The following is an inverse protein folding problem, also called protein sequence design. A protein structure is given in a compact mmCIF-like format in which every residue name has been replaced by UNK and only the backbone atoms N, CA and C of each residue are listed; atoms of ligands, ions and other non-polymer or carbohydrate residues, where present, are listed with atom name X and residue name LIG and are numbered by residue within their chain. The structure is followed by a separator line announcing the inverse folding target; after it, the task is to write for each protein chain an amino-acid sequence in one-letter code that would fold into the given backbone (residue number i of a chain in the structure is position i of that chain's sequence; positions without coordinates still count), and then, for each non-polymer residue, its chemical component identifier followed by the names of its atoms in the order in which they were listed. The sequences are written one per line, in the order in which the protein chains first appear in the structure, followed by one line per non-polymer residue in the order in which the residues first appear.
data_IF_068276648503
#
_entry.id   IF_068276648503
#
_cell.length_a   1.000
_cell.length_b   1.000
_cell.length_c   1.000
_cell.angle_alpha   90.00
_cell.angle_beta   90.00
_cell.angle_gamma   90.00
#
_symmetry.space_group_name_H-M   'P 1'
#
loop_
_entity.id
_entity.type
_entity.pdbx_description
1 polymer ?
#
# COMPACT_ATOMS: atom_id res chain seq x y z
N UNK A 1 -33.96 13.96 6.63
CA UNK A 1 -32.85 13.27 6.40
C UNK A 1 -33.02 11.86 7.03
N UNK A 2 -32.11 10.63 6.47
CA UNK A 2 -32.52 9.39 6.59
C UNK A 2 -31.54 8.85 7.58
N UNK A 3 -31.81 8.18 8.44
CA UNK A 3 -31.20 7.70 9.64
C UNK A 3 -29.36 7.12 9.35
N UNK A 4 -29.93 6.82 7.98
CA UNK A 4 -28.50 6.46 6.83
C UNK A 4 -27.51 7.62 7.09
N UNK A 5 -28.19 8.80 6.73
CA UNK A 5 -27.43 9.95 6.29
C UNK A 5 -26.37 10.47 7.58
N UNK A 6 -27.49 10.56 8.41
CA UNK A 6 -27.07 10.55 9.79
C UNK A 6 -25.70 10.23 10.60
N UNK A 7 -26.29 8.65 10.39
CA UNK A 7 -25.03 7.84 10.66
C UNK A 7 -23.42 7.87 9.64
N UNK A 8 -23.92 8.16 8.66
CA UNK A 8 -22.79 8.36 7.62
C UNK A 8 -21.90 9.84 8.03
N UNK A 9 -22.35 10.98 8.11
CA UNK A 9 -22.34 11.93 8.94
C UNK A 9 -21.54 12.24 10.43
N UNK A 10 -22.19 11.43 11.41
CA UNK A 10 -21.41 11.14 12.73
C UNK A 10 -19.88 10.18 12.52
N UNK A 11 -19.84 8.97 11.13
CA UNK A 11 -18.70 8.85 11.17
C UNK A 11 -17.54 9.44 10.61
N UNK A 12 -17.95 10.16 9.56
CA UNK A 12 -16.79 11.29 8.84
C UNK A 12 -16.34 12.71 10.21
N UNK A 13 -17.21 13.09 11.03
CA UNK A 13 -16.74 13.74 11.99
C UNK A 13 -16.09 13.43 12.60
N UNK A 14 -16.43 12.15 13.29
CA UNK A 14 -15.21 11.02 13.93
C UNK A 14 -13.79 11.22 13.25
N UNK A 15 -14.29 11.03 11.98
CA UNK A 15 -12.90 10.36 11.13
C UNK A 15 -11.83 11.84 11.41
N UNK A 16 -12.55 13.14 10.72
CA UNK A 16 -12.02 14.39 10.72
C UNK A 16 -11.81 14.52 12.06
N UNK A 17 -12.29 14.31 13.40
CA UNK A 17 -11.87 14.79 14.38
C UNK A 17 -10.64 14.32 15.10
N UNK A 18 -10.72 12.69 14.66
CA UNK A 18 -9.62 11.89 15.00
C UNK A 18 -8.46 12.35 14.00
N UNK A 19 -8.96 12.48 13.04
CA UNK A 19 -7.69 13.24 12.35
C UNK A 19 -6.62 14.39 12.99
N UNK A 20 -7.58 15.16 13.10
CA UNK A 20 -6.87 16.55 13.21
C UNK A 20 -6.30 16.39 14.55
N UNK A 21 -6.96 15.89 15.56
CA UNK A 21 -6.24 15.25 16.96
C UNK A 21 -4.77 15.16 17.10
N UNK A 22 -4.76 13.63 16.37
CA UNK A 22 -3.58 13.37 15.64
C UNK A 22 -2.71 14.41 14.98
N UNK A 23 -2.70 14.93 14.30
CA UNK A 23 -2.27 16.12 13.08
C UNK A 23 -1.49 17.10 13.98
N UNK A 24 -2.76 18.10 14.74
CA UNK A 24 -1.94 18.78 15.36
C UNK A 24 -0.96 18.56 16.71
N UNK A 25 -1.22 17.22 17.03
CA UNK A 25 -0.14 16.89 18.36
C UNK A 25 1.24 17.40 18.17
N UNK A 26 1.56 17.50 19.81
CA UNK A 26 2.83 17.92 19.46
C UNK A 26 4.15 16.41 19.26
N UNK A 27 3.25 15.14 19.01
CA UNK A 27 4.09 13.53 18.79
C UNK A 27 3.79 13.97 17.25
N UNK A 28 3.07 14.27 16.45
CA UNK A 28 2.97 14.21 15.10
C UNK A 28 4.40 15.23 14.83
N UNK A 29 4.19 16.59 15.44
CA UNK A 29 5.04 17.73 15.15
C UNK A 29 6.77 16.75 15.20
N UNK A 30 7.22 16.63 16.56
CA UNK A 30 8.21 15.69 16.92
C UNK A 30 8.73 14.35 15.83
N UNK A 31 7.71 13.74 15.30
CA UNK A 31 7.77 12.50 14.80
C UNK A 31 7.79 13.03 13.42
N UNK A 32 7.88 13.91 12.63
CA UNK A 32 7.21 14.02 11.53
C UNK A 32 8.73 14.03 10.52
N UNK A 33 10.01 13.80 10.45
CA UNK A 33 11.02 13.59 9.84
C UNK A 33 11.24 11.87 9.96
N UNK A 34 11.24 11.26 11.37
CA UNK A 34 10.76 9.81 11.37
C UNK A 34 9.62 9.43 10.48
N UNK A 35 8.02 9.96 10.00
CA UNK A 35 7.13 9.70 9.14
C UNK A 35 7.23 9.54 8.22
N UNK A 36 8.02 10.93 7.81
CA UNK A 36 8.47 10.85 5.95
C UNK A 36 9.70 9.71 5.93
N UNK A 37 10.32 9.04 6.71
CA UNK A 37 11.51 8.65 6.37
C UNK A 37 10.93 7.26 6.36
N UNK A 38 10.20 6.69 7.26
CA UNK A 38 9.32 5.63 7.25
C UNK A 38 8.27 4.77 6.34
N UNK A 39 7.87 6.28 5.96
CA UNK A 39 7.30 5.99 4.97
C UNK A 39 7.42 5.72 3.54
N UNK A 40 8.63 6.09 3.07
CA UNK A 40 9.45 5.29 2.10
C UNK A 40 8.86 3.76 1.89
N UNK A 41 9.27 2.65 2.86
CA UNK A 41 8.82 1.59 2.60
C UNK A 41 7.72 1.16 2.22
N UNK A 42 6.57 2.13 2.61
CA UNK A 42 5.17 1.50 1.66
C UNK A 42 5.26 2.64 0.15
N UNK A 43 6.06 2.95 -0.30
CA UNK A 43 6.46 3.37 -1.86
C UNK A 43 6.68 1.87 -3.04
N UNK A 44 6.42 2.52 -4.23
CA UNK A 44 6.17 1.53 -4.78
C UNK A 44 7.81 1.56 -5.41
N UNK A 45 8.85 2.55 -5.08
CA UNK A 45 10.12 2.48 -5.23
C UNK A 45 10.64 1.53 -4.42
N UNK A 46 10.35 1.68 -3.09
CA UNK A 46 10.81 0.86 -2.37
C UNK A 46 10.70 -0.86 -2.80
N UNK A 47 9.64 -0.48 -3.06
CA UNK A 47 9.00 -2.27 -3.65
C UNK A 47 9.37 -2.71 -4.94
N UNK A 48 9.61 -1.52 -5.98
CA UNK A 48 10.51 -2.09 -7.03
C UNK A 48 12.10 -2.17 -6.55
N UNK A 49 12.75 -1.77 -5.30
CA UNK A 49 13.74 -2.31 -4.92
C UNK A 49 13.65 -3.69 -4.92
N UNK A 50 12.93 -4.07 -3.99
CA UNK A 50 12.62 -5.30 -3.53
C UNK A 50 12.33 -6.37 -4.83
N UNK A 51 11.86 -5.70 -5.78
CA UNK A 51 11.44 -6.77 -6.75
C UNK A 51 12.58 -6.85 -7.79
N UNK A 52 13.48 -5.86 -7.85
CA UNK A 52 15.19 -5.87 -8.28
C UNK A 52 15.50 -7.34 -7.85
N UNK A 53 15.77 -7.03 -6.51
CA UNK A 53 16.58 -8.22 -5.24
C UNK A 53 16.25 -9.62 -5.82
N UNK A 54 14.45 -9.97 -5.88
CA UNK A 54 14.28 -11.14 -6.24
C UNK A 54 14.57 -11.81 -7.80
N UNK A 55 14.60 -10.62 -8.40
CA UNK A 55 14.98 -10.83 -10.06
C UNK A 55 16.43 -11.26 -9.76
N UNK A 56 17.13 -10.75 -9.02
CA UNK A 56 18.92 -10.84 -8.71
C UNK A 56 19.16 -12.03 -7.94
N UNK A 57 18.09 -12.49 -7.19
CA UNK A 57 17.90 -14.10 -6.66
C UNK A 57 17.01 -15.14 -7.21
N UNK A 58 15.96 -14.37 -8.07
CA UNK A 58 15.99 -15.73 -9.13
C UNK A 58 16.56 -15.83 -10.50
N UNK A 59 17.62 -15.24 -10.61
CA UNK A 59 18.68 -15.84 -11.32
C UNK A 59 19.89 -16.50 -11.00
N UNK A 60 20.45 -16.23 -9.90
CA UNK A 60 21.25 -16.75 -9.09
C UNK A 60 20.71 -18.09 -8.74
N UNK A 61 19.78 -18.40 -7.99
CA UNK A 61 19.53 -19.51 -7.87
C UNK A 61 18.56 -20.42 -8.21
N UNK A 62 18.28 -19.87 -9.54
CA UNK A 62 17.41 -20.47 -11.01
C UNK A 62 15.92 -20.85 -9.96
N UNK A 63 15.62 -20.34 -8.87
CA UNK A 63 14.42 -20.12 -8.51
C UNK A 63 13.23 -18.93 -8.44
N UNK A 64 12.72 -19.02 -9.57
CA UNK A 64 11.15 -17.42 -9.51
C UNK A 64 10.42 -17.64 -8.92
N UNK A 65 10.35 -18.87 -8.03
CA UNK A 65 8.71 -19.02 -7.65
C UNK A 65 8.50 -17.59 -7.20
N UNK A 66 8.92 -17.28 -5.72
CA UNK A 66 9.20 -16.27 -4.65
C UNK A 66 9.06 -14.69 -5.76
N UNK A 67 9.77 -14.83 -6.74
CA UNK A 67 9.31 -13.22 -7.87
C UNK A 67 7.89 -13.05 -8.49
N UNK A 68 7.89 -14.51 -8.76
CA UNK A 68 6.30 -15.08 -9.22
C UNK A 68 5.32 -14.42 -8.74
N UNK A 69 5.50 -14.79 -7.39
CA UNK A 69 4.59 -14.69 -6.46
C UNK A 69 4.17 -13.43 -5.99
N UNK A 70 5.61 -12.87 -5.74
CA UNK A 70 5.60 -11.42 -5.49
C UNK A 70 4.54 -10.53 -7.06
N UNK A 71 5.14 -10.89 -8.04
CA UNK A 71 4.92 -9.76 -9.15
C UNK A 71 3.27 -10.54 -9.58
N UNK A 72 2.78 -10.66 -9.72
CA UNK A 72 1.35 -11.38 -9.63
C UNK A 72 0.16 -11.36 -8.72
N UNK A 73 0.85 -11.24 -7.34
CA UNK A 73 0.31 -10.84 -6.01
C UNK A 73 0.12 -9.15 -6.52
N UNK A 74 1.14 -8.35 -6.53
CA UNK A 74 1.33 -7.17 -6.88
C UNK A 74 0.04 -6.58 -7.79
N UNK A 75 0.37 -7.15 -9.33
CA UNK A 75 0.12 -6.37 -10.32
C UNK A 75 -1.72 -6.96 -9.84
N UNK A 76 -2.29 -7.79 -9.62
CA UNK A 76 -3.41 -8.03 -9.87
C UNK A 76 -4.09 -7.15 -8.26
N UNK A 77 -3.20 -7.13 -7.62
CA UNK A 77 -3.68 -6.09 -6.18
C UNK A 77 -3.71 -4.47 -6.43
N UNK A 78 -2.82 -4.10 -7.18
CA UNK A 78 -2.85 -2.68 -7.76
C UNK A 78 -3.74 -2.42 -8.86
N UNK A 79 -4.44 -3.31 -9.59
CA UNK A 79 -5.64 -2.89 -10.40
C UNK A 79 -6.99 -3.16 -9.79
N UNK A 80 -7.12 -4.03 -9.24
CA UNK A 80 -8.08 -4.04 -7.91
C UNK A 80 -8.57 -2.50 -7.08
N UNK A 81 -6.65 -2.15 -6.38
CA UNK A 81 -7.08 -1.15 -5.90
C UNK A 81 -7.21 -0.21 -6.57
N UNK A 82 -6.94 0.09 -7.31
CA UNK A 82 -7.02 1.68 -8.49
C UNK A 82 -7.88 1.58 -8.69
N UNK A 83 -9.04 0.75 -9.07
CA UNK A 83 -10.67 0.72 -9.35
C UNK A 83 -11.16 1.18 -8.43
N UNK A 84 -10.72 0.73 -6.94
CA UNK A 84 -11.77 1.30 -6.06
C UNK A 84 -11.45 2.72 -5.63
N UNK A 85 -9.94 3.28 -5.95
CA UNK A 85 -9.74 4.34 -5.23
C UNK A 85 -10.09 5.61 -6.13
N UNK A 86 -9.89 4.96 -7.42
CA UNK A 86 -10.39 6.74 -8.53
C UNK A 86 -12.12 6.07 -9.43
N UNK A 87 -12.49 4.91 -9.39
CA UNK A 87 -13.81 4.70 -10.10
C UNK A 87 -14.80 4.77 -9.08
N UNK A 88 -14.39 3.64 -7.81
CA UNK A 88 -15.49 3.52 -6.64
C UNK A 88 -15.97 4.44 -5.84
N UNK A 89 -14.44 4.93 -4.85
CA UNK A 89 -14.34 5.65 -3.72
C UNK A 89 -13.62 6.91 -4.12
N UNK A 90 -14.00 7.94 -4.37
CA UNK A 90 -13.50 9.08 -5.05
C UNK A 90 -12.77 10.60 -3.63
N UNK A 91 -12.41 9.69 -2.66
CA UNK A 91 -12.38 10.31 -1.50
C UNK A 91 -11.32 11.42 -1.25
N UNK A 92 -11.06 12.97 -1.61
CA UNK A 92 -10.23 13.61 -1.76
C UNK A 92 -9.43 13.58 -0.28
N UNK A 93 -7.79 13.81 -0.42
CA UNK A 93 -7.22 13.93 0.99
C UNK A 93 -7.65 14.98 2.34
N UNK A 94 -7.17 14.47 3.39
CA UNK A 94 -7.17 15.67 4.59
C UNK A 94 -6.34 17.01 3.97
N UNK A 95 -4.97 17.33 3.45
CA UNK A 95 -4.71 18.53 2.66
C UNK A 95 -5.48 19.07 1.99
N UNK A 96 -6.75 18.71 1.15
CA UNK A 96 -6.93 19.57 0.59
C UNK A 96 -8.47 19.74 0.85
N UNK A 97 -9.44 19.02 1.77
CA UNK A 97 -10.51 19.00 2.27
C UNK A 97 -10.21 19.98 3.68
N UNK A 98 -9.35 19.91 4.24
CA UNK A 98 -8.88 20.40 5.66
C UNK A 98 -7.99 21.78 5.42
N UNK A 99 -7.48 22.01 4.25
CA UNK A 99 -6.87 23.47 4.54
C UNK A 99 -6.91 24.48 4.83
N UNK A 100 -7.99 25.20 5.04
CA UNK A 100 -8.60 26.02 6.05
C UNK A 100 -8.39 26.01 7.51
N UNK A 101 -8.32 24.48 8.30
CA UNK A 101 -7.91 23.79 9.39
C UNK A 101 -6.45 23.53 9.50
N UNK A 102 -5.68 24.20 8.27
CA UNK A 102 -4.23 24.74 8.49
C UNK A 102 -3.31 23.25 8.34
N UNK A 103 -4.23 22.09 7.75
CA UNK A 103 -3.75 20.96 7.34
C UNK A 103 -2.89 21.08 6.20
N UNK A 104 -1.53 20.92 5.98
CA UNK A 104 -0.53 20.69 4.72
C UNK A 104 -0.21 19.41 4.46
N UNK A 105 -0.02 18.88 3.10
CA UNK A 105 1.10 18.00 2.65
C UNK A 105 2.51 18.12 3.36
N UNK A 106 2.70 17.33 3.91
CA UNK A 106 4.27 16.20 3.82
C UNK A 106 4.26 15.79 2.60
N UNK A 107 5.39 16.01 2.05
CA UNK A 107 5.93 14.98 1.26
C UNK A 107 6.99 13.77 1.91
N UNK A 108 6.68 13.02 0.97
CA UNK A 108 7.55 11.52 1.53
C UNK A 108 8.63 12.02 1.11
N UNK A 109 9.70 11.21 1.91
CA UNK A 109 11.12 11.67 1.73
C UNK A 109 11.67 11.17 0.50
N UNK A 110 11.12 10.47 -0.58
CA UNK A 110 11.53 10.78 -2.00
C UNK A 110 10.27 10.75 -2.61
N UNK A 111 10.83 12.17 -3.75
CA UNK A 111 9.50 12.57 -4.30
C UNK A 111 10.11 12.26 -5.84
N UNK A 112 9.78 11.28 -6.97
CA UNK A 112 9.77 11.58 -8.49
C UNK A 112 8.75 12.50 -9.20
N UNK A 113 9.31 13.57 -9.60
CA UNK A 113 8.37 14.38 -10.21
C UNK A 113 7.68 14.04 -11.59
N UNK A 114 6.47 14.35 -11.65
CA UNK A 114 5.46 14.18 -13.08
C UNK A 114 4.59 12.05 -13.41
N UNK A 115 5.05 11.26 -12.31
CA UNK A 115 4.32 9.98 -12.72
C UNK A 115 3.22 10.02 -12.11
N UNK A 116 2.57 10.58 -11.27
CA UNK A 116 0.95 10.51 -10.65
C UNK A 116 0.53 11.77 -10.22
N UNK A 117 0.45 13.05 -10.63
CA UNK A 117 0.19 14.10 -10.33
C UNK A 117 -1.56 14.20 -9.58
N UNK A 118 -2.49 13.38 -10.62
CA UNK A 118 -3.80 13.23 -10.04
C UNK A 118 -3.71 11.72 -9.09
N UNK A 119 -3.26 11.47 -9.46
CA UNK A 119 -3.35 10.02 -8.06
C UNK A 119 -3.43 10.17 -6.76
N UNK A 120 -2.20 11.53 -6.55
CA UNK A 120 -2.01 11.90 -5.00
C UNK A 120 -3.08 12.73 -4.47
N UNK A 121 -4.41 13.13 -4.97
CA UNK A 121 -5.32 13.88 -4.65
C UNK A 121 -6.26 12.56 -3.80
N UNK A 122 -6.55 11.45 -4.39
CA UNK A 122 -6.97 10.41 -3.78
C UNK A 122 -6.94 9.95 -2.25
N UNK A 123 -7.52 9.82 -1.57
CA UNK A 123 -6.72 9.01 0.20
C UNK A 123 -7.23 7.62 0.10
N UNK A 124 -8.52 7.11 -0.11
CA UNK A 124 -9.17 5.96 0.33
C UNK A 124 -8.86 4.79 -1.25
N UNK A 125 -8.51 3.70 -0.65
CA UNK A 125 -7.68 3.97 1.01
C UNK A 125 -6.09 3.44 0.82
N UNK A 126 -5.76 3.67 1.84
CA UNK A 126 -4.33 3.84 2.15
C UNK A 126 -3.27 2.71 1.15
N UNK A 127 -2.72 3.17 0.20
CA UNK A 127 -1.96 2.00 -0.55
C UNK A 127 -0.77 1.62 0.37
N UNK A 128 0.00 2.53 1.00
CA UNK A 128 1.38 2.15 1.69
C UNK A 128 0.81 1.34 3.25
N UNK A 129 -0.23 1.47 3.71
CA UNK A 129 -0.88 0.29 4.83
C UNK A 129 -1.20 -0.96 4.04
N UNK A 130 -1.40 -0.95 2.74
CA UNK A 130 -2.30 -1.64 2.48
C UNK A 130 -1.27 -2.40 1.55
N UNK A 131 -0.08 -2.20 1.06
CA UNK A 131 0.87 -3.08 0.14
C UNK A 131 1.80 -3.77 1.38
N UNK A 132 2.04 -2.58 2.65
CA UNK A 132 3.50 -3.00 3.22
C UNK A 132 2.40 -4.39 3.87
N UNK A 133 1.20 -4.51 4.57
CA UNK A 133 0.88 -5.97 5.23
C UNK A 133 0.55 -7.09 3.84
N UNK A 134 0.34 -6.73 2.69
CA UNK A 134 0.11 -7.26 1.33
C UNK A 134 1.09 -8.33 1.50
N UNK A 135 2.17 -7.61 1.31
CA UNK A 135 3.60 -8.15 1.10
C UNK A 135 3.97 -9.08 2.25
N UNK A 136 3.71 -8.40 3.55
CA UNK A 136 3.81 -9.35 4.75
C UNK A 136 2.98 -10.66 4.75
N UNK A 137 2.34 -11.02 4.07
CA UNK A 137 1.36 -11.91 3.59
C UNK A 137 2.01 -12.72 2.99
N UNK A 138 2.62 -12.39 1.45
CA UNK A 138 3.09 -12.69 0.96
C UNK A 138 4.05 -13.80 1.43
N UNK A 139 5.18 -12.89 1.88
CA UNK A 139 6.73 -13.24 2.62
C UNK A 139 6.44 -14.28 3.88
N UNK A 140 5.40 -14.20 4.67
CA UNK A 140 5.43 -15.67 5.51
C UNK A 140 4.06 -16.24 5.14
N UNK A 141 3.86 -16.32 3.75
CA UNK A 141 3.54 -18.02 3.15
C UNK A 141 4.77 -18.21 2.39
N UNK A 142 5.67 -17.84 1.97
CA UNK A 142 6.28 -17.97 0.88
C UNK A 142 7.39 -19.13 2.12
N UNK A 143 7.64 -18.01 3.17
CA UNK A 143 8.94 -18.83 3.96
C UNK A 143 8.05 -19.35 5.24
N UNK A 144 6.55 -19.94 4.88
CA UNK A 144 5.80 -20.44 6.16
C UNK A 144 6.44 -20.18 7.41
N UNK A 145 6.04 -19.24 7.70
CA UNK A 145 6.66 -18.20 9.11
C UNK A 145 5.86 -16.92 9.23
N UNK A 146 5.40 -17.30 10.41
CA UNK A 146 3.75 -16.33 10.88
C UNK A 146 4.71 -14.96 11.77
N UNK A 147 6.05 -15.32 11.97
CA UNK A 147 6.50 -14.14 12.61
C UNK A 147 6.77 -13.22 11.75
N UNK A 148 7.25 -13.67 10.65
CA UNK A 148 7.31 -12.30 9.41
C UNK A 148 6.08 -11.86 9.42
N UNK A 149 4.54 -12.27 9.46
CA UNK A 149 3.40 -11.69 9.11
C UNK A 149 3.04 -10.32 10.92
N UNK A 150 3.69 -10.84 11.80
CA UNK A 150 3.59 -10.31 13.18
C UNK A 150 4.66 -8.85 12.75
N UNK A 151 5.67 -9.13 12.39
CA UNK A 151 6.32 -7.97 12.08
C UNK A 151 6.01 -6.89 11.29
N UNK A 152 4.78 -7.55 9.84
CA UNK A 152 4.99 -7.08 9.01
C UNK A 152 3.87 -5.75 9.58
N UNK A 153 2.87 -6.59 10.39
CA UNK A 153 2.05 -6.13 11.35
C UNK A 153 2.24 -4.48 12.17
N UNK A 154 3.16 -5.16 12.71
CA UNK A 154 3.93 -3.97 13.96
C UNK A 154 4.69 -2.83 12.69
N UNK A 155 5.03 -3.11 11.82
CA UNK A 155 5.58 -1.86 10.65
C UNK A 155 4.79 -1.50 10.66
N UNK A 156 3.29 -2.18 10.05
CA UNK A 156 1.92 -1.63 9.19
C UNK A 156 0.99 -0.68 10.39
N UNK A 157 1.67 -1.28 11.68
CA UNK A 157 0.47 -0.17 12.74
C UNK A 157 1.11 1.41 12.45
N UNK A 158 2.65 0.85 12.65
CA UNK A 158 3.72 2.47 12.37
C UNK A 158 3.37 3.28 11.48
N UNK A 159 3.62 2.57 9.83
CA UNK A 159 3.10 2.97 9.03
C UNK A 159 1.96 3.98 8.74
N UNK A 160 0.19 2.82 9.04
CA UNK A 160 -0.73 3.95 9.97
C UNK A 160 -0.75 4.85 10.36
N UNK A 161 0.21 5.29 11.74
CA UNK A 161 -0.01 6.13 12.20
C UNK A 161 1.19 7.09 11.68
N UNK A 162 1.94 7.14 10.64
CA UNK A 162 2.84 7.89 10.07
C UNK A 162 2.14 8.66 8.97
N UNK A 163 1.13 7.89 8.30
CA UNK A 163 0.23 8.80 7.13
C UNK A 163 -0.55 9.54 7.83
N UNK A 164 -1.12 9.41 9.10
CA UNK A 164 -2.08 10.61 9.55
C UNK A 164 -0.90 11.42 9.85
N UNK A 165 -0.01 11.61 10.47
CA UNK A 165 1.49 12.71 10.63
C UNK A 165 1.28 13.23 9.36
N UNK A 166 2.12 12.77 8.50
CA UNK A 166 2.04 13.23 7.32
C UNK A 166 0.70 14.58 6.38
N UNK A 167 -0.28 14.39 7.26
CA UNK A 167 -1.77 14.82 6.56
C UNK A 167 -2.11 14.66 4.91
N UNK A 168 -2.10 13.06 5.10
CA UNK A 168 -2.38 12.27 3.40
C UNK A 168 -3.61 11.56 3.80
N UNK A 169 -3.85 10.75 5.03
CA UNK A 169 -4.65 10.06 4.86
C UNK A 169 -5.54 10.05 6.48
N UNK A 170 -6.61 9.73 6.25
CA UNK A 170 -7.80 9.88 7.02
C UNK A 170 -7.58 8.77 8.31
N UNK A 171 -8.01 8.40 9.55
CA UNK A 171 -8.12 6.94 9.98
C UNK A 171 -9.22 5.76 9.04
N UNK A 172 -9.92 6.32 8.78
CA UNK A 172 -10.85 5.33 7.96
C UNK A 172 -9.60 4.73 6.83
N UNK A 173 -8.94 5.31 6.33
CA UNK A 173 -8.46 5.28 4.75
C UNK A 173 -7.07 4.58 5.55
N UNK A 174 -6.95 4.61 6.65
CA UNK A 174 -5.48 3.35 7.27
C UNK A 174 -6.44 1.75 7.65
N UNK A 175 -7.50 2.28 8.48
CA UNK A 175 -8.12 1.12 8.69
C UNK A 175 -8.36 0.10 7.64
N UNK A 176 -9.51 0.71 6.37
CA UNK A 176 -9.52 0.13 5.26
C UNK A 176 -8.44 -0.05 4.25
N UNK A 177 -7.26 0.27 4.41
CA UNK A 177 -5.86 -0.10 4.19
C UNK A 177 -5.75 -1.48 4.75
N UNK A 178 -5.65 -1.65 6.52
CA UNK A 178 -5.45 -3.23 6.32
C UNK A 178 -6.46 -4.07 6.42
N UNK A 179 -7.73 -3.91 6.42
CA UNK A 179 -8.89 -4.45 5.66
C UNK A 179 -8.72 -5.23 3.93
N UNK A 180 -7.91 -4.23 3.49
CA UNK A 180 -7.76 -4.72 1.84
C UNK A 180 -6.63 -5.77 1.66
N UNK A 181 -5.53 -5.22 2.58
CA UNK A 181 -4.24 -5.75 2.45
C UNK A 181 -4.76 -7.55 2.95
N UNK A 182 -5.28 -8.09 4.19
CA UNK A 182 -6.31 -9.14 4.01
C UNK A 182 -7.03 -9.74 3.24
N UNK A 183 -7.67 -8.77 2.50
CA UNK A 183 -8.72 -9.16 1.34
C UNK A 183 -8.05 -9.41 -0.20
N UNK A 184 -6.89 -8.96 -0.30
CA UNK A 184 -6.19 -9.00 -1.34
C UNK A 184 -5.24 -10.46 -1.30
N UNK A 185 -4.51 -10.37 0.01
CA UNK A 185 -3.87 -11.43 0.30
C UNK A 185 -4.58 -13.28 0.41
N UNK A 186 -5.76 -12.66 0.50
CA UNK A 186 -7.02 -13.74 0.98
C UNK A 186 -6.99 -14.46 -0.17
N UNK A 187 -7.85 -13.22 -1.23
CA UNK A 187 -8.09 -13.55 -2.97
C UNK A 187 -6.87 -13.78 -3.43
N UNK A 188 -5.87 -13.38 -3.11
CA UNK A 188 -4.68 -13.92 -4.27
C UNK A 188 -3.92 -15.19 -4.11
N UNK A 189 -3.73 -15.60 -2.68
CA UNK A 189 -2.81 -16.83 -2.08
C UNK A 189 -3.34 -18.24 -2.13
N UNK A 190 -5.05 -18.06 -1.75
CA UNK A 190 -5.97 -19.25 -1.42
C UNK A 190 -6.95 -19.00 -3.24
N UNK A 191 -7.06 -18.11 -3.95
CA UNK A 191 -7.37 -18.38 -5.16
C UNK A 191 -6.74 -18.32 -6.54
N UNK A 192 -6.19 -17.07 -6.73
CA UNK A 192 -5.52 -17.06 -8.02
C UNK A 192 -4.07 -17.12 -7.97
N UNK A 193 -3.30 -17.09 -7.06
CA UNK A 193 -1.95 -17.45 -7.37
C UNK A 193 -1.54 -18.66 -8.40
N UNK A 194 -1.89 -19.88 -8.28
CA UNK A 194 -1.66 -20.51 -8.83
C UNK A 194 -2.38 -20.38 -10.64
N UNK A 195 -2.71 -19.86 -10.79
CA UNK A 195 -3.30 -18.69 -12.67
C UNK A 195 -1.86 -18.34 -13.02
N UNK A 196 -1.49 -17.25 -11.68
CA UNK A 196 -0.22 -15.65 -11.74
C UNK A 196 0.51 -16.80 -11.86
N UNK A 197 1.05 -18.38 -11.23
CA UNK A 197 2.05 -18.78 -11.17
C UNK A 197 2.36 -19.72 -12.68
N UNK A 198 1.33 -19.82 -13.02
CA UNK A 198 1.51 -20.98 -14.35
C UNK A 198 1.20 -19.94 -15.69
N UNK A 199 0.80 -18.39 -15.32
CA UNK A 199 1.30 -17.82 -16.46
C UNK A 199 2.62 -16.89 -17.01
N UNK A 200 3.37 -16.64 -15.57
CA UNK A 200 4.44 -16.31 -15.74
C UNK A 200 5.38 -17.33 -16.07
N UNK A 201 5.27 -18.47 -15.31
CA UNK A 201 6.30 -19.52 -15.93
C UNK A 201 5.81 -20.09 -17.56
N UNK A 202 4.83 -19.88 -18.33
CA UNK A 202 4.54 -19.91 -19.33
C UNK A 202 5.02 -19.41 -20.50
N UNK A 203 5.33 -17.60 -19.87
CA UNK A 203 5.40 -16.17 -20.64
C UNK A 203 7.00 -15.98 -20.66
N UNK A 204 7.44 -16.10 -18.93
CA UNK A 204 9.29 -16.07 -19.00
C UNK A 204 9.96 -16.75 -20.12
N UNK A 205 9.86 -17.93 -20.47
CA UNK A 205 10.57 -18.44 -21.54
C UNK A 205 10.53 -17.64 -22.91
N UNK A 206 9.74 -17.15 -23.32
CA UNK A 206 8.89 -16.78 -24.49
C UNK A 206 9.52 -14.90 -24.45
N UNK A 207 9.80 -14.37 -22.99
CA UNK A 207 10.37 -12.70 -23.10
C UNK A 207 11.82 -13.40 -23.31
N UNK A 208 12.55 -14.33 -22.50
CA UNK A 208 13.28 -15.02 -22.74
C UNK A 208 14.48 -14.71 -23.82
N UNK A 209 13.33 -15.52 -24.82
CA UNK A 209 14.08 -15.58 -25.96
C UNK A 209 13.62 -14.45 -27.08
N UNK A 210 12.89 -13.75 -26.92
CA UNK A 210 12.52 -12.58 -27.16
C UNK A 210 13.91 -11.05 -26.90
N UNK A 211 13.91 -11.07 -26.15
CA UNK A 211 15.58 -10.47 -25.46
C UNK A 211 16.49 -11.01 -25.28
N UNK A 212 17.14 -12.09 -26.01
CA UNK A 212 18.34 -12.86 -25.71
C UNK A 212 19.19 -13.26 -24.65
N UNK A 213 17.87 -12.80 -23.59
CA UNK A 213 18.41 -13.20 -22.21
C UNK A 213 18.57 -15.05 -21.82
N UNK A 214 19.69 -15.68 -22.07
CA UNK A 214 18.88 -17.35 -21.29
C UNK A 214 18.76 -17.10 -19.94
N UNK A 215 17.76 -17.08 -19.85
CA UNK A 215 17.69 -17.36 -17.74
C UNK A 215 17.65 -18.97 -17.63
#
# INVERSE_FOLDING_TARGET
MSALSDYLQKIEDWDTKTFLVVYKSDFSKRSMIFAKIFSFFGTLYFWGLVWLVWVIYGYITKDYYLLVLFTGGFEQSIIIHSLIRYKIIKRNRPYITLKKEGVKKHDDFIKIPYLMSESEQKSFPSGHVTFLLFFGFIFSFYFNNLIILFIFLGLDVVMAICRLILGVHYPIDVIFGFGFAIFYAFLYLAWTSPFWVEFYYWIGPIVSNLIHLRF
#
